data_IF_261401458358
#
_entry.id   IF_261401458358
#
_cell.length_a   1.000
_cell.length_b   1.000
_cell.length_c   1.000
_cell.angle_alpha   90.00
_cell.angle_beta   90.00
_cell.angle_gamma   90.00
#
_symmetry.space_group_name_H-M   'P 1'
#
loop_
_entity.id
_entity.type
_entity.pdbx_description
1 polymer ?
#
# COMPACT_ATOMS: atom_id res chain seq x y z
N UNK A 1 4.64 -59.26 53.36
CA UNK A 1 4.67 -57.83 52.67
C UNK A 1 6.38 -57.62 53.09
N UNK A 2 6.38 -57.00 51.76
CA UNK A 2 7.85 -56.66 51.95
C UNK A 2 8.09 -55.49 50.40
N UNK A 3 7.89 -54.42 50.93
CA UNK A 3 8.36 -52.95 50.50
C UNK A 3 9.65 -52.57 49.85
N UNK A 4 9.85 -52.88 48.99
CA UNK A 4 11.07 -52.63 48.04
C UNK A 4 11.37 -50.96 47.72
N UNK A 5 12.24 -50.37 48.70
CA UNK A 5 12.78 -48.72 48.80
C UNK A 5 13.74 -48.74 47.63
N UNK A 6 13.04 -47.79 46.70
CA UNK A 6 13.71 -47.72 45.13
C UNK A 6 14.66 -46.20 45.56
N UNK A 7 15.36 -46.04 45.63
CA UNK A 7 16.75 -44.50 45.65
C UNK A 7 16.01 -44.33 43.97
N UNK A 8 16.11 -43.13 43.99
CA UNK A 8 15.93 -42.38 42.93
C UNK A 8 17.58 -41.39 42.83
N UNK A 9 18.39 -41.94 42.26
CA UNK A 9 20.13 -41.14 42.13
C UNK A 9 19.47 -39.79 41.05
N UNK A 10 19.06 -38.23 42.23
CA UNK A 10 19.16 -37.34 41.23
C UNK A 10 20.01 -37.08 40.04
N UNK A 11 20.08 -36.68 38.95
CA UNK A 11 21.09 -36.49 37.88
C UNK A 11 21.69 -34.64 38.09
N UNK A 12 22.70 -34.43 38.86
CA UNK A 12 23.73 -33.66 39.23
C UNK A 12 23.94 -32.38 38.23
N UNK A 13 24.02 -33.15 36.56
CA UNK A 13 24.48 -32.52 35.62
C UNK A 13 23.45 -31.51 35.16
N UNK A 14 22.17 -30.87 35.19
CA UNK A 14 21.09 -30.13 34.81
C UNK A 14 21.44 -29.03 35.45
N UNK A 15 22.17 -29.05 36.97
CA UNK A 15 22.85 -27.85 37.65
C UNK A 15 23.75 -27.10 37.29
N UNK A 16 24.71 -27.40 36.46
CA UNK A 16 25.97 -26.98 35.86
C UNK A 16 25.03 -26.34 34.49
N UNK A 17 24.80 -26.96 33.55
CA UNK A 17 23.85 -25.85 32.29
C UNK A 17 23.35 -24.95 32.95
N UNK A 18 21.74 -24.41 33.90
CA UNK A 18 21.59 -23.70 34.73
C UNK A 18 22.16 -22.48 35.21
N UNK A 19 23.74 -22.70 35.80
CA UNK A 19 24.43 -22.02 36.35
C UNK A 19 25.05 -20.73 35.41
N UNK A 20 24.89 -20.70 33.80
CA UNK A 20 25.95 -20.14 33.05
C UNK A 20 24.79 -18.92 31.96
N UNK A 21 23.43 -19.40 32.60
CA UNK A 21 22.24 -18.18 31.67
C UNK A 21 22.42 -17.29 33.14
N UNK A 22 23.17 -17.07 34.29
CA UNK A 22 22.85 -16.18 34.97
C UNK A 22 23.86 -14.91 35.38
N UNK A 23 24.86 -15.07 33.93
CA UNK A 23 25.59 -13.76 33.85
C UNK A 23 24.14 -12.88 33.00
N UNK A 24 24.21 -11.97 33.76
CA UNK A 24 23.08 -10.74 33.32
C UNK A 24 23.23 -10.68 32.29
N UNK A 25 22.07 -11.08 30.95
CA UNK A 25 21.65 -10.30 29.82
C UNK A 25 22.01 -8.75 30.24
N UNK A 26 22.99 -8.20 28.59
CA UNK A 26 22.88 -6.59 29.03
C UNK A 26 21.37 -5.61 28.84
N UNK A 27 21.02 -6.35 28.20
CA UNK A 27 19.43 -5.53 27.87
C UNK A 27 18.27 -5.71 29.42
N UNK A 28 18.88 -6.65 30.36
CA UNK A 28 17.95 -6.98 31.56
C UNK A 28 18.68 -6.00 32.43
N UNK A 29 19.72 -5.61 32.67
CA UNK A 29 20.99 -4.48 32.87
C UNK A 29 19.99 -2.83 32.64
N UNK A 30 20.00 -2.83 31.65
CA UNK A 30 19.23 -1.86 30.94
C UNK A 30 18.08 -1.45 31.29
N UNK A 31 16.84 -2.84 30.87
CA UNK A 31 15.38 -2.44 31.36
C UNK A 31 15.73 -2.18 33.37
N UNK A 32 16.45 -3.11 33.79
CA UNK A 32 16.52 -2.42 35.20
C UNK A 32 17.28 -0.78 35.76
N UNK A 33 17.81 -0.62 34.91
CA UNK A 33 18.39 0.72 35.18
C UNK A 33 17.11 1.98 34.79
N UNK A 34 16.62 1.22 33.62
CA UNK A 34 15.37 2.52 32.83
C UNK A 34 14.67 2.13 34.40
N UNK A 35 14.30 1.21 34.47
CA UNK A 35 13.03 1.25 35.54
C UNK A 35 13.10 1.74 36.64
N UNK A 36 14.15 2.02 37.42
CA UNK A 36 14.73 2.92 38.31
C UNK A 36 14.46 4.38 38.38
N UNK A 37 15.02 5.13 36.97
CA UNK A 37 14.99 5.97 36.28
C UNK A 37 13.32 6.23 36.36
N UNK A 38 12.20 5.55 35.49
CA UNK A 38 10.72 5.79 35.66
C UNK A 38 10.12 6.20 36.91
N UNK A 39 10.91 4.75 38.18
CA UNK A 39 10.61 5.18 39.42
C UNK A 39 11.20 6.52 40.18
N UNK A 40 12.01 6.99 40.17
CA UNK A 40 12.96 8.52 40.55
C UNK A 40 11.92 9.43 39.97
N UNK A 41 11.54 9.08 38.56
CA UNK A 41 10.48 10.55 37.71
C UNK A 41 8.95 10.30 38.65
N UNK A 42 8.81 9.50 39.15
CA UNK A 42 6.96 9.26 39.75
C UNK A 42 7.40 10.16 40.79
N UNK A 43 7.91 10.07 41.71
CA UNK A 43 8.37 10.59 43.14
C UNK A 43 8.62 12.13 42.74
N UNK A 44 8.94 12.91 41.74
CA UNK A 44 9.46 14.27 41.60
C UNK A 44 8.18 14.86 42.17
N UNK A 45 8.39 16.32 42.66
CA UNK A 45 6.96 17.20 42.91
C UNK A 45 8.52 18.44 42.54
N UNK A 46 7.48 19.28 42.07
CA UNK A 46 8.87 20.68 41.97
C UNK A 46 7.35 21.91 42.40
N UNK A 47 7.93 22.10 43.45
CA UNK A 47 7.21 23.43 44.07
C UNK A 47 8.21 24.60 44.23
N UNK A 48 9.44 24.35 43.80
CA UNK A 48 10.39 25.43 43.68
C UNK A 48 10.89 25.71 42.43
N UNK A 49 12.37 26.81 42.49
CA UNK A 49 12.91 26.83 41.19
C UNK A 49 13.94 26.23 41.51
N UNK A 50 14.54 25.82 42.48
CA UNK A 50 15.68 24.78 43.21
C UNK A 50 15.39 23.40 42.55
N UNK A 51 14.26 23.14 42.94
CA UNK A 51 13.59 21.97 42.60
C UNK A 51 13.18 21.61 41.00
N UNK A 52 12.97 22.76 40.54
CA UNK A 52 12.71 22.44 39.15
C UNK A 52 13.84 22.64 38.30
N UNK A 53 15.52 22.99 38.90
CA UNK A 53 16.53 23.05 38.31
C UNK A 53 17.11 21.61 38.34
N UNK A 54 16.61 20.78 39.96
CA UNK A 54 16.96 19.26 39.39
C UNK A 54 16.36 18.66 38.79
N UNK A 55 15.17 18.94 38.57
CA UNK A 55 14.32 18.36 37.96
C UNK A 55 14.69 18.66 36.13
N UNK A 56 15.14 19.34 35.94
CA UNK A 56 15.88 19.57 34.34
C UNK A 56 17.16 18.89 34.08
N UNK A 57 17.81 18.50 35.31
CA UNK A 57 18.79 17.65 35.13
C UNK A 57 18.89 16.46 35.37
N UNK A 58 17.87 15.74 36.06
CA UNK A 58 17.29 14.92 35.90
C UNK A 58 16.91 14.24 34.48
N UNK A 59 15.51 15.22 33.91
CA UNK A 59 15.18 14.58 32.35
C UNK A 59 16.31 14.87 31.82
N UNK A 60 17.79 15.78 31.82
CA UNK A 60 18.60 15.34 30.86
C UNK A 60 19.55 13.77 31.12
N UNK A 61 19.35 13.56 32.34
CA UNK A 61 19.77 12.37 32.45
C UNK A 61 18.87 10.89 32.10
N UNK A 62 17.42 11.17 32.12
CA UNK A 62 16.28 10.26 31.05
C UNK A 62 16.73 10.32 29.63
N UNK A 63 17.11 11.47 28.92
CA UNK A 63 17.49 11.67 27.58
C UNK A 63 19.26 10.56 27.06
N UNK A 64 19.82 10.91 28.28
CA UNK A 64 21.03 10.21 28.32
C UNK A 64 20.60 8.57 28.16
N UNK A 65 20.03 8.15 29.07
CA UNK A 65 19.67 6.63 29.10
C UNK A 65 19.07 6.36 27.75
N UNK A 66 18.03 7.03 27.34
CA UNK A 66 17.59 6.75 26.01
C UNK A 66 18.33 6.77 25.09
N UNK A 67 19.36 7.86 24.41
CA UNK A 67 20.25 7.45 23.79
C UNK A 67 21.25 6.27 24.20
N UNK A 68 21.71 6.07 25.61
CA UNK A 68 22.33 4.77 25.35
C UNK A 68 21.41 3.39 24.68
N UNK A 69 20.16 3.62 25.27
CA UNK A 69 19.33 2.25 25.05
C UNK A 69 19.64 2.28 22.43
N UNK A 70 19.10 3.52 22.34
CA UNK A 70 19.32 3.70 20.76
C UNK A 70 20.64 3.23 20.43
N UNK A 71 21.91 3.31 20.96
CA UNK A 71 23.24 3.33 20.50
C UNK A 71 23.13 1.35 20.85
N UNK A 72 23.19 1.27 21.88
CA UNK A 72 23.29 -0.05 21.98
C UNK A 72 22.40 -1.34 20.81
N UNK A 73 21.28 -0.84 20.42
CA UNK A 73 20.27 -1.31 19.60
C UNK A 73 20.81 -0.92 18.10
N UNK A 74 21.57 0.35 17.89
CA UNK A 74 22.01 0.76 16.68
C UNK A 74 22.86 -0.60 15.68
N UNK A 75 23.64 -1.15 15.79
CA UNK A 75 24.55 -1.85 14.70
C UNK A 75 23.61 -3.06 15.05
N UNK A 76 22.93 -3.80 16.13
CA UNK A 76 21.99 -5.04 15.33
C UNK A 76 21.35 -4.07 14.74
N UNK A 77 20.10 -3.63 14.69
CA UNK A 77 18.92 -3.09 13.66
C UNK A 77 19.53 -2.83 12.37
N UNK A 78 20.70 -1.75 12.08
CA UNK A 78 21.46 -1.80 11.45
C UNK A 78 21.79 -3.09 10.42
N UNK A 79 22.65 -3.97 11.27
CA UNK A 79 22.69 -5.78 10.19
C UNK A 79 21.38 -6.26 9.94
N UNK A 80 20.11 -6.15 10.68
CA UNK A 80 19.55 -6.68 10.28
C UNK A 80 18.34 -5.78 9.13
N UNK A 81 18.44 -4.71 9.12
CA UNK A 81 17.97 -4.10 8.41
C UNK A 81 19.17 -4.23 6.71
N UNK A 82 20.24 -4.93 6.66
CA UNK A 82 21.40 -4.79 5.88
C UNK A 82 20.78 -6.28 5.17
N UNK A 83 20.47 -7.08 6.05
CA UNK A 83 20.12 -8.63 5.43
C UNK A 83 18.69 -8.95 5.02
N UNK A 84 18.15 -7.52 5.86
CA UNK A 84 16.14 -7.70 4.88
C UNK A 84 16.71 -7.01 3.76
N UNK A 85 17.36 -5.95 3.44
CA UNK A 85 17.74 -5.93 1.84
C UNK A 85 18.02 -6.22 0.82
N UNK A 86 18.95 -7.33 1.54
CA UNK A 86 19.69 -8.37 0.81
C UNK A 86 18.77 -9.31 0.11
N UNK A 87 17.82 -9.40 1.01
CA UNK A 87 16.58 -10.84 0.99
C UNK A 87 15.88 -10.10 -0.25
N UNK A 88 15.22 -8.67 -0.17
CA UNK A 88 14.15 -8.47 -0.69
C UNK A 88 14.92 -7.90 -2.38
N UNK A 89 15.96 -7.59 -2.24
CA UNK A 89 16.72 -7.22 -2.88
C UNK A 89 17.13 -8.69 -4.14
N UNK A 90 17.19 -9.37 -3.32
CA UNK A 90 17.49 -10.89 -4.05
C UNK A 90 16.14 -11.83 -4.75
N UNK A 91 15.09 -11.39 -4.29
CA UNK A 91 13.73 -11.55 -4.12
C UNK A 91 13.42 -11.01 -5.50
N UNK A 92 13.74 -9.47 -5.64
CA UNK A 92 13.32 -8.55 -6.17
C UNK A 92 13.92 -9.00 -7.83
N UNK A 93 15.18 -9.63 -7.94
CA UNK A 93 16.14 -10.29 -9.52
C UNK A 93 15.72 -11.22 -9.52
N UNK A 94 15.13 -11.84 -8.98
CA UNK A 94 14.66 -13.10 -9.10
C UNK A 94 13.00 -13.45 -10.12
N UNK A 95 12.57 -12.43 -9.27
CA UNK A 95 10.93 -11.89 -9.85
C UNK A 95 10.86 -11.27 -10.83
N UNK A 96 11.79 -10.17 -11.37
CA UNK A 96 11.89 -9.30 -12.01
C UNK A 96 11.61 -9.81 -13.45
N UNK A 97 12.34 -10.81 -13.92
CA UNK A 97 12.60 -11.69 -15.32
C UNK A 97 11.24 -12.32 -15.13
N UNK A 98 10.51 -12.80 -14.33
CA UNK A 98 8.86 -13.70 -14.30
C UNK A 98 7.97 -12.29 -14.73
N UNK A 99 7.96 -11.06 -13.51
CA UNK A 99 7.46 -10.22 -14.08
C UNK A 99 7.34 -9.51 -15.83
N UNK A 100 8.85 -9.67 -16.17
CA UNK A 100 9.16 -9.07 -17.54
C UNK A 100 8.31 -10.10 -18.69
N UNK A 101 8.37 -11.31 -18.14
CA UNK A 101 7.73 -12.06 -19.08
C UNK A 101 6.63 -12.56 -19.04
N UNK A 102 5.62 -12.10 -17.66
CA UNK A 102 4.27 -12.14 -17.87
C UNK A 102 3.58 -10.73 -18.55
N UNK A 103 4.38 -9.07 -18.19
CA UNK A 103 4.00 -8.67 -19.15
C UNK A 103 4.19 -8.72 -20.47
N UNK A 104 5.26 -9.25 -21.07
CA UNK A 104 5.14 -9.62 -22.77
C UNK A 104 3.94 -10.91 -22.82
N UNK A 105 3.88 -11.74 -22.24
CA UNK A 105 2.20 -12.60 -22.45
C UNK A 105 1.58 -12.22 -22.69
N UNK A 106 1.41 -11.31 -21.63
CA UNK A 106 0.20 -10.43 -21.39
C UNK A 106 -0.32 -9.71 -22.79
N UNK A 107 0.77 -8.94 -23.11
CA UNK A 107 1.07 -7.64 -24.58
C UNK A 107 0.51 -8.83 -25.60
N UNK A 108 1.32 -10.12 -25.75
CA UNK A 108 0.82 -10.68 -26.63
C UNK A 108 -0.46 -11.68 -26.71
N UNK A 109 -0.80 -11.69 -25.59
CA UNK A 109 -2.38 -12.08 -25.48
C UNK A 109 -3.73 -10.98 -25.49
N UNK A 110 -3.17 -9.97 -25.22
CA UNK A 110 -4.14 -8.71 -25.97
C UNK A 110 -4.58 -8.22 -27.11
N UNK A 111 -2.99 -8.82 -27.95
CA UNK A 111 -2.63 -7.72 -29.45
C UNK A 111 -3.49 -9.00 -30.37
N UNK A 112 -3.17 -10.41 -29.41
CA UNK A 112 -3.97 -11.77 -30.05
C UNK A 112 -5.63 -11.47 -29.97
N UNK A 113 -6.06 -11.10 -28.81
CA UNK A 113 -7.57 -10.60 -28.70
C UNK A 113 -7.72 -9.85 -29.44
N UNK A 114 -7.32 -8.58 -29.56
CA UNK A 114 -7.94 -6.92 -30.54
C UNK A 114 -8.27 -7.33 -32.15
N UNK A 115 -7.11 -8.66 -32.45
CA UNK A 115 -6.79 -8.63 -33.61
C UNK A 115 -8.25 -10.07 -34.20
N UNK A 116 -8.37 -10.71 -32.78
CA UNK A 116 -9.49 -11.26 -33.59
C UNK A 116 -10.80 -10.87 -32.77
N UNK A 117 -10.82 -9.76 -32.18
CA UNK A 117 -12.23 -8.74 -32.46
C UNK A 117 -12.15 -8.17 -33.62
N UNK A 118 -10.95 -7.45 -33.99
CA UNK A 118 -11.12 -6.94 -35.20
C UNK A 118 -11.42 -8.15 -36.55
N UNK A 119 -11.16 -9.40 -36.44
CA UNK A 119 -11.35 -10.15 -37.75
C UNK A 119 -12.86 -10.22 -37.93
N UNK A 120 -13.47 -10.19 -36.10
CA UNK A 120 -14.93 -10.82 -35.77
C UNK A 120 -15.59 -9.55 -36.33
N UNK A 121 -15.35 -7.84 -36.23
CA UNK A 121 -15.95 -7.05 -36.53
C UNK A 121 -15.91 -7.13 -38.13
N UNK A 122 -15.05 -7.13 -38.89
CA UNK A 122 -14.55 -7.33 -40.43
C UNK A 122 -15.82 -8.59 -40.69
N UNK A 123 -15.73 -9.59 -40.38
CA UNK A 123 -16.85 -10.79 -41.20
C UNK A 123 -18.07 -10.47 -40.59
N UNK A 124 -18.86 -10.00 -39.75
CA UNK A 124 -19.94 -9.49 -39.16
C UNK A 124 -20.34 -8.09 -40.18
N UNK A 125 -19.50 -7.41 -40.39
CA UNK A 125 -19.45 -6.63 -41.63
C UNK A 125 -20.20 -6.90 -42.79
N UNK A 126 -19.05 -7.82 -43.29
CA UNK A 126 -19.08 -8.14 -44.78
C UNK A 126 -20.38 -8.95 -44.80
N UNK A 127 -21.16 -9.97 -43.74
CA UNK A 127 -22.07 -10.72 -43.54
C UNK A 127 -22.97 -9.87 -43.25
N UNK A 128 -23.19 -8.92 -42.44
CA UNK A 128 -24.28 -7.85 -42.63
C UNK A 128 -24.53 -6.97 -43.85
N UNK A 129 -23.53 -6.92 -44.61
CA UNK A 129 -23.19 -6.01 -46.59
C UNK A 129 -24.13 -6.74 -47.10
N UNK A 130 -23.47 -8.50 -47.23
CA UNK A 130 -24.26 -9.21 -47.71
C UNK A 130 -25.22 -9.68 -47.70
N UNK A 131 -26.07 -9.69 -46.37
CA UNK A 131 -27.27 -10.24 -46.00
C UNK A 131 -28.31 -8.79 -46.19
N UNK A 132 -27.78 -7.81 -46.79
CA UNK A 132 -28.62 -6.81 -46.65
C UNK A 132 -28.54 -6.08 -48.34
N UNK A 133 -27.65 -7.13 -49.07
CA UNK A 133 -28.11 -7.37 -50.47
C UNK A 133 -28.90 -8.25 -50.86
N UNK A 134 -29.20 -9.80 -50.60
CA UNK A 134 -29.95 -10.49 -50.55
C UNK A 134 -31.09 -9.90 -50.15
N UNK A 135 -31.57 -9.09 -48.91
CA UNK A 135 -32.78 -8.96 -48.28
C UNK A 135 -33.39 -7.96 -49.62
N UNK A 136 -32.50 -6.89 -50.00
CA UNK A 136 -32.54 -5.99 -51.08
C UNK A 136 -33.12 -7.04 -52.66
N UNK A 137 -32.83 -8.18 -52.28
CA UNK A 137 -33.17 -8.83 -53.84
C UNK A 137 -34.11 -9.44 -53.45
N UNK A 138 -34.49 -9.82 -52.16
CA UNK A 138 -35.86 -10.73 -51.90
C UNK A 138 -36.96 -10.05 -51.58
N UNK A 139 -36.99 -8.52 -51.57
CA UNK A 139 -37.78 -7.66 -51.55
C UNK A 139 -37.84 -7.22 -52.72
N UNK A 140 -37.52 -7.27 -53.87
CA UNK A 140 -37.90 -6.72 -55.16
C UNK A 140 -38.33 -8.13 -55.65
N UNK A 141 -37.86 -9.31 -55.58
CA UNK A 141 -38.45 -10.28 -56.19
C UNK A 141 -40.25 -10.54 -55.21
N UNK A 142 -39.88 -10.48 -54.12
CA UNK A 142 -41.74 -9.97 -53.31
C UNK A 142 -42.22 -9.21 -54.03
N UNK A 143 -42.28 -8.18 -54.38
CA UNK A 143 -42.89 -7.32 -55.02
C UNK A 143 -43.04 -7.14 -56.37
N UNK A 144 -42.58 -8.16 -57.43
CA UNK A 144 -42.82 -8.45 -58.68
C UNK A 144 -43.54 -9.80 -58.33
N UNK A 145 -43.89 -10.24 -57.69
CA UNK A 145 -44.90 -11.75 -56.96
C UNK A 145 -44.13 -13.02 -57.21
N UNK A 146 -43.00 -13.20 -57.52
CA UNK A 146 -42.04 -14.12 -57.28
C UNK A 146 -41.83 -14.63 -55.73
N UNK A 147 -43.03 -15.07 -55.07
CA UNK A 147 -43.20 -15.26 -53.12
C UNK A 147 -41.93 -16.56 -52.85
N UNK A 148 -41.45 -17.43 -53.77
CA UNK A 148 -40.52 -18.86 -53.39
C UNK A 148 -39.52 -18.04 -53.54
N UNK A 149 -38.83 -17.09 -54.77
CA UNK A 149 -37.78 -16.69 -55.07
C UNK A 149 -37.37 -15.66 -53.79
N UNK A 150 -38.57 -15.41 -53.10
CA UNK A 150 -38.12 -13.58 -52.18
C UNK A 150 -37.48 -14.90 -50.98
N UNK A 151 -38.70 -15.81 -50.80
CA UNK A 151 -38.48 -16.26 -49.53
C UNK A 151 -37.39 -17.16 -49.38
N UNK A 152 -36.78 -17.85 -50.64
CA UNK A 152 -35.26 -18.54 -50.57
C UNK A 152 -34.32 -17.69 -50.25
N UNK A 153 -34.63 -16.12 -50.86
CA UNK A 153 -32.99 -15.27 -50.60
C UNK A 153 -33.95 -14.58 -49.25
N UNK A 154 -34.58 -14.82 -48.76
CA UNK A 154 -34.17 -14.01 -47.35
C UNK A 154 -33.91 -15.30 -46.26
N UNK A 155 -34.42 -16.47 -46.86
CA UNK A 155 -33.48 -17.76 -45.82
C UNK A 155 -32.11 -17.24 -46.33
N UNK A 156 -31.02 -17.20 -47.54
CA UNK A 156 -30.17 -17.17 -47.76
C UNK A 156 -29.46 -15.82 -46.66
N UNK A 157 -29.91 -14.96 -46.56
CA UNK A 157 -29.79 -13.96 -46.06
C UNK A 157 -29.88 -14.01 -44.40
N UNK A 158 -30.58 -15.02 -43.91
CA UNK A 158 -30.33 -15.22 -42.56
C UNK A 158 -29.25 -16.14 -42.25
N UNK A 159 -28.96 -17.03 -43.17
CA UNK A 159 -27.85 -17.92 -42.56
C UNK A 159 -26.64 -17.58 -43.00
N UNK A 160 -26.39 -16.70 -44.09
CA UNK A 160 -25.51 -15.56 -43.57
C UNK A 160 -24.45 -15.12 -43.03
N UNK A 161 -26.03 -14.15 -41.55
CA UNK A 161 -25.31 -13.74 -40.64
C UNK A 161 -25.39 -15.02 -39.26
N UNK A 162 -26.15 -15.82 -39.30
CA UNK A 162 -26.10 -17.13 -38.36
C UNK A 162 -24.92 -17.98 -38.28
N UNK A 163 -24.10 -17.90 -39.47
CA UNK A 163 -22.21 -18.55 -39.50
C UNK A 163 -21.13 -17.59 -38.86
N UNK A 164 -21.63 -16.31 -39.02
CA UNK A 164 -20.48 -15.81 -38.16
C UNK A 164 -20.19 -15.97 -36.79
N UNK A 165 -21.26 -16.17 -36.23
CA UNK A 165 -21.38 -16.06 -34.45
C UNK A 165 -19.94 -17.02 -33.80
N UNK A 166 -19.20 -16.54 -33.29
CA UNK A 166 -17.67 -16.77 -33.44
C UNK A 166 -18.22 -16.45 -31.38
N UNK A 167 -17.84 -17.81 -30.39
CA UNK A 167 -17.67 -18.06 -29.34
C UNK A 167 -16.23 -17.95 -28.90
N UNK A 168 -15.86 -17.09 -28.10
CA UNK A 168 -14.56 -16.97 -27.60
C UNK A 168 -14.56 -18.08 -26.62
N UNK A 169 -13.46 -18.83 -27.03
CA UNK A 169 -12.86 -19.42 -26.15
C UNK A 169 -11.94 -18.66 -24.72
N UNK A 170 -12.88 -19.26 -23.63
CA UNK A 170 -12.72 -18.95 -22.24
C UNK A 170 -11.23 -20.03 -21.17
N UNK A 171 -10.31 -19.01 -21.14
CA UNK A 171 -8.89 -19.75 -20.86
C UNK A 171 -9.62 -19.53 -18.99
N UNK A 172 -9.44 -20.89 -18.71
CA UNK A 172 -9.29 -21.00 -17.14
C UNK A 172 -7.78 -20.00 -16.34
N UNK A 173 -7.88 -19.40 -15.09
CA UNK A 173 -7.00 -18.63 -14.53
C UNK A 173 -6.70 -17.29 -15.20
N UNK A 174 -7.16 -16.90 -16.42
CA UNK A 174 -7.15 -15.88 -16.91
C UNK A 174 -8.32 -14.98 -16.78
N UNK A 175 -8.63 -13.64 -16.37
CA UNK A 175 -9.50 -12.51 -16.32
C UNK A 175 -8.95 -11.39 -16.75
N UNK A 176 -10.40 -10.53 -17.39
CA UNK A 176 -9.67 -9.57 -18.42
C UNK A 176 -10.79 -8.68 -17.42
N UNK A 177 -10.04 -7.94 -17.29
CA UNK A 177 -10.79 -5.87 -16.33
C UNK A 177 -10.30 -5.05 -17.20
N UNK A 178 -11.25 -4.27 -17.84
CA UNK A 178 -11.26 -3.02 -17.91
C UNK A 178 -11.00 -1.80 -16.95
N UNK A 179 -10.01 -0.97 -17.19
CA UNK A 179 -9.97 0.27 -16.15
C UNK A 179 -10.33 1.17 -17.14
N UNK A 180 -11.36 1.88 -16.48
CA UNK A 180 -11.64 3.36 -16.94
C UNK A 180 -10.56 4.33 -16.08
N UNK A 181 -9.97 5.38 -16.81
CA UNK A 181 -8.42 6.20 -16.46
C UNK A 181 -9.71 7.88 -16.86
N UNK A 182 -9.09 8.55 -16.45
CA UNK A 182 -9.62 10.15 -16.98
C UNK A 182 -8.42 10.64 -16.43
N UNK A 183 -8.24 11.96 -17.39
CA UNK A 183 -7.47 12.94 -16.76
C UNK A 183 -7.67 13.99 -16.98
N UNK A 184 -7.28 15.39 -15.99
CA UNK A 184 -7.87 16.55 -15.92
C UNK A 184 -7.94 17.51 -17.23
N UNK A 185 -8.70 17.35 -17.83
CA UNK A 185 -8.50 18.50 -18.87
C UNK A 185 -8.18 20.13 -18.19
N UNK A 186 -9.40 20.69 -17.45
CA UNK A 186 -9.46 21.63 -16.92
C UNK A 186 -9.62 22.22 -15.52
N UNK A 187 -9.31 22.20 -14.23
CA UNK A 187 -9.10 22.33 -13.20
C UNK A 187 -10.10 23.00 -12.77
N UNK A 188 -10.60 24.11 -13.60
CA UNK A 188 -11.36 25.76 -12.93
C UNK A 188 -12.75 25.13 -13.90
N UNK A 189 -13.06 23.76 -13.98
CA UNK A 189 -14.41 23.37 -14.96
C UNK A 189 -14.23 22.09 -13.43
N UNK A 190 -13.68 21.80 -12.72
CA UNK A 190 -13.88 21.13 -11.45
C UNK A 190 -14.75 21.12 -10.47
N UNK A 191 -16.17 20.57 -9.95
CA UNK A 191 -17.04 21.02 -9.10
C UNK A 191 -15.91 20.80 -8.24
N UNK A 192 -16.57 21.59 -7.03
CA UNK A 192 -15.77 21.98 -6.03
C UNK A 192 -16.10 20.60 -4.57
N UNK A 193 -16.89 19.60 -4.98
CA UNK A 193 -16.98 18.35 -4.79
C UNK A 193 -15.92 17.35 -4.74
N UNK A 194 -15.63 17.60 -5.63
CA UNK A 194 -14.40 16.67 -6.25
C UNK A 194 -12.91 17.44 -5.33
N UNK A 195 -12.92 18.59 -5.26
CA UNK A 195 -11.92 19.02 -5.34
C UNK A 195 -11.38 19.17 -3.30
N UNK A 196 -10.58 18.50 -3.01
CA UNK A 196 -9.74 18.65 -1.43
C UNK A 196 -8.77 19.48 -1.45
N UNK A 197 -8.54 19.82 -0.03
CA UNK A 197 -7.83 20.71 0.48
C UNK A 197 -6.30 20.02 0.82
N UNK A 198 -5.70 20.67 0.10
CA UNK A 198 -4.08 19.89 0.54
C UNK A 198 -3.97 20.17 2.07
N UNK A 199 -3.46 19.07 3.28
CA UNK A 199 -3.69 19.55 4.43
C UNK A 199 -1.83 19.86 4.48
N UNK A 200 -0.82 19.12 3.56
CA UNK A 200 0.16 19.02 4.05
C UNK A 200 0.67 20.43 3.67
N UNK A 201 0.23 20.54 2.49
CA UNK A 201 0.63 22.25 1.67
C UNK A 201 0.71 23.24 3.38
N UNK A 202 -0.51 23.17 4.15
CA UNK A 202 -1.08 24.00 4.64
C UNK A 202 0.03 24.03 6.51
N UNK A 203 0.02 22.61 6.49
CA UNK A 203 0.98 22.29 7.56
C UNK A 203 2.76 22.75 7.37
N UNK A 204 2.74 23.14 6.29
CA UNK A 204 3.92 23.69 5.44
C UNK A 204 4.49 24.85 5.83
N UNK A 205 3.21 26.08 5.62
CA UNK A 205 2.55 27.18 5.73
C UNK A 205 2.77 27.14 7.17
N UNK A 206 2.03 26.51 7.77
CA UNK A 206 1.69 27.04 9.22
C UNK A 206 3.43 26.48 10.01
N UNK A 207 4.27 25.78 9.77
CA UNK A 207 5.94 25.50 10.00
C UNK A 207 6.36 26.93 9.89
N UNK A 208 6.59 27.11 8.33
CA UNK A 208 7.26 28.13 8.19
C UNK A 208 7.11 29.42 9.03
N UNK A 209 5.68 29.91 9.33
CA UNK A 209 5.45 31.06 10.42
C UNK A 209 5.37 30.80 11.51
N UNK A 210 6.16 29.89 12.22
CA UNK A 210 6.56 29.62 13.38
C UNK A 210 7.52 30.14 13.88
N UNK A 211 8.74 30.54 12.66
CA UNK A 211 9.98 31.75 13.06
C UNK A 211 10.13 32.96 13.97
N UNK A 212 8.69 33.35 14.09
CA UNK A 212 8.95 34.86 14.96
C UNK A 212 7.89 34.24 16.58
N UNK A 213 8.59 33.31 17.27
CA UNK A 213 8.24 32.80 18.35
C UNK A 213 7.83 34.03 19.38
N UNK A 214 8.46 35.23 19.65
CA UNK A 214 8.20 36.07 20.05
C UNK A 214 6.92 37.29 19.85
N UNK A 215 6.28 36.85 18.53
CA UNK A 215 5.20 38.27 17.94
C UNK A 215 4.19 36.91 18.62
N UNK A 216 3.23 37.85 19.23
CA UNK A 216 1.87 37.50 19.18
C UNK A 216 1.12 37.28 17.92
N UNK A 217 0.45 36.58 17.85
CA UNK A 217 -0.27 35.75 16.66
C UNK A 217 -0.69 37.22 15.56
N UNK A 218 0.00 37.85 14.97
CA UNK A 218 0.13 39.77 14.69
C UNK A 218 0.28 39.32 13.29
N UNK A 219 -1.05 39.73 12.87
CA UNK A 219 -1.41 40.00 10.96
C UNK A 219 -0.73 39.36 10.22
N UNK A 220 -0.21 38.86 9.74
CA UNK A 220 0.57 38.36 9.06
C UNK A 220 -0.24 36.79 8.49
N UNK A 221 -0.85 36.23 8.95
CA UNK A 221 -1.47 35.45 8.50
C UNK A 221 -1.07 35.54 7.01
N UNK A 222 -0.91 35.05 6.06
CA UNK A 222 -1.55 34.58 4.22
C UNK A 222 -3.10 34.26 4.88
N UNK A 223 -3.79 35.38 4.89
CA UNK A 223 -4.99 35.02 5.32
C UNK A 223 -5.37 33.84 3.85
N UNK A 224 -5.76 32.60 3.90
CA UNK A 224 -6.22 31.92 3.23
C UNK A 224 -7.23 32.11 3.67
N UNK A 225 -8.37 32.37 2.65
CA UNK A 225 -9.83 32.18 3.25
C UNK A 225 -10.05 30.80 3.20
N UNK A 226 -11.36 31.20 5.02
CA UNK A 226 -11.67 29.96 5.20
C UNK A 226 -10.46 28.93 5.66
N UNK A 227 -9.39 29.31 6.46
CA UNK A 227 -8.36 28.76 7.55
C UNK A 227 -8.46 29.50 8.14
N UNK A 228 -8.13 28.60 9.39
CA UNK A 228 -7.44 29.33 10.72
C UNK A 228 -6.52 28.78 11.53
N UNK A 229 -5.50 29.39 11.90
CA UNK A 229 -4.24 28.34 12.26
C UNK A 229 -4.44 28.55 13.73
N UNK A 230 -3.37 28.10 14.76
CA UNK A 230 -3.54 28.05 16.32
C UNK A 230 -2.08 27.68 16.17
N UNK A 231 -1.95 27.70 18.29
CA UNK A 231 -0.62 27.16 18.88
C UNK A 231 -0.72 26.62 19.76
N UNK A 232 0.12 25.54 19.95
CA UNK A 232 -0.10 24.85 21.59
C UNK A 232 1.25 24.41 21.77
N UNK A 233 1.28 24.61 23.08
CA UNK A 233 2.65 25.02 24.14
C UNK A 233 3.41 23.11 24.44
N UNK A 234 4.64 23.13 24.39
CA UNK A 234 5.09 21.52 24.33
C UNK A 234 6.62 21.87 24.61
N UNK A 235 7.13 20.90 25.92
CA UNK A 235 8.50 21.58 26.62
C UNK A 235 9.37 19.94 25.61
N UNK A 236 10.14 20.51 25.44
CA UNK A 236 11.54 19.52 24.78
C UNK A 236 12.28 19.67 25.83
N UNK A 237 13.18 18.43 25.54
CA UNK A 237 14.43 18.26 26.40
C UNK A 237 15.80 17.21 25.50
N UNK A 238 16.94 17.97 25.09
CA UNK A 238 18.13 17.08 24.90
C UNK A 238 18.96 16.58 25.26
N UNK A 239 19.61 15.18 24.86
CA UNK A 239 20.49 15.15 26.16
C UNK A 239 21.47 15.63 25.40
N UNK A 240 22.28 16.13 26.73
CA UNK A 240 24.06 16.10 26.42
C UNK A 240 24.73 15.06 25.90
#
# INVERSE_FOLDING_TARGET
MNTETMELSFDTDTVEEKKEIQETKPEIQLQNENSLLVKKAQGIVIASDAENTVAAEFLTSIKGAAKKVKDFFADSKKKAHEAWKAVCGNEAKMLSPLEQAEEIVKKKISAYIETQNRLRFESERKAAEEAARLQKQADKAMKKGDTEMGESLQLEAAMTVAQVAYIPQKNEGISMRYSWNWEVEDITKIPREYLTVDAGLLDSIAKTQKADANSKPADFLRKIPGIKFFTKSTIAAKAR
#
